data_IF_005409598522
#
_entry.id   IF_005409598522
#
_cell.length_a   1.000
_cell.length_b   1.000
_cell.length_c   1.000
_cell.angle_alpha   90.00
_cell.angle_beta   90.00
_cell.angle_gamma   90.00
#
_symmetry.space_group_name_H-M   'P 1'
#
loop_
_entity.id
_entity.type
_entity.pdbx_description
1 polymer ?
#
# COMPACT_ATOMS: atom_id res chain seq x y z
N UNK A 1 29.90 -2.85 35.05
CA UNK A 1 28.70 -3.25 34.51
C UNK A 1 28.82 -4.15 32.71
N UNK A 2 28.68 -5.01 32.50
CA UNK A 2 29.61 -5.14 31.22
C UNK A 2 27.62 -5.76 30.72
N UNK A 3 27.52 -4.47 29.31
CA UNK A 3 26.70 -5.10 28.69
C UNK A 3 26.52 -5.81 27.79
N UNK A 4 26.28 -6.96 27.63
CA UNK A 4 26.30 -8.57 26.74
C UNK A 4 25.56 -7.74 25.82
N UNK A 5 25.90 -7.15 24.75
CA UNK A 5 25.08 -7.27 23.40
C UNK A 5 24.96 -8.53 23.02
N UNK A 6 23.54 -8.81 23.11
CA UNK A 6 23.08 -10.22 22.56
C UNK A 6 23.17 -10.15 21.03
N UNK A 7 23.66 -11.02 20.43
CA UNK A 7 24.08 -11.32 19.15
C UNK A 7 22.53 -11.39 18.58
N UNK A 8 22.11 -10.81 17.79
CA UNK A 8 20.50 -10.72 17.06
C UNK A 8 20.62 -12.01 16.04
N UNK A 9 20.77 -13.23 15.80
CA UNK A 9 20.41 -14.04 14.82
C UNK A 9 20.42 -13.73 13.39
N UNK A 10 20.76 -14.31 12.41
CA UNK A 10 21.25 -13.57 10.97
C UNK A 10 19.47 -13.78 10.40
N UNK A 11 19.03 -14.84 11.11
CA UNK A 11 17.34 -14.85 10.31
C UNK A 11 17.07 -13.93 11.08
N UNK A 12 16.66 -13.24 12.07
CA UNK A 12 16.04 -12.33 12.54
C UNK A 12 15.92 -10.97 11.86
N UNK A 13 17.45 -10.58 11.47
CA UNK A 13 17.84 -9.75 10.32
C UNK A 13 17.50 -9.65 8.91
N UNK A 14 17.38 -10.83 8.48
CA UNK A 14 16.91 -11.01 7.51
C UNK A 14 15.79 -10.69 7.24
N UNK A 15 14.59 -11.34 7.95
CA UNK A 15 12.94 -10.61 7.80
C UNK A 15 12.85 -9.27 8.36
N UNK A 16 13.20 -8.41 9.05
CA UNK A 16 13.54 -7.19 9.47
C UNK A 16 13.55 -6.20 7.97
N UNK A 17 14.71 -6.87 7.18
CA UNK A 17 15.20 -6.06 6.17
C UNK A 17 13.98 -6.50 4.77
N UNK A 18 13.13 -7.29 4.51
CA UNK A 18 12.51 -7.96 3.76
C UNK A 18 11.27 -6.53 4.04
N UNK A 19 11.08 -6.97 5.29
CA UNK A 19 9.73 -5.94 5.86
C UNK A 19 9.81 -4.32 5.27
N UNK A 20 11.04 -3.92 5.71
CA UNK A 20 11.54 -2.76 5.52
C UNK A 20 11.61 -2.50 3.66
N UNK A 21 12.67 -3.42 3.15
CA UNK A 21 11.79 -3.22 1.52
C UNK A 21 10.95 -3.37 1.31
N UNK A 22 9.96 -4.11 1.74
CA UNK A 22 8.41 -4.35 1.17
C UNK A 22 7.86 -3.03 1.63
N UNK A 23 7.86 -2.15 2.57
CA UNK A 23 6.75 -0.94 2.87
C UNK A 23 7.66 0.08 1.55
N UNK A 24 9.42 0.36 1.32
CA UNK A 24 9.92 1.35 0.85
C UNK A 24 8.89 0.67 -1.05
N UNK A 25 8.57 -0.06 -1.13
CA UNK A 25 8.62 -0.17 -2.59
C UNK A 25 7.03 -0.05 -2.55
N UNK A 26 6.44 -0.27 -1.71
CA UNK A 26 4.95 0.35 -1.12
C UNK A 26 5.32 1.62 -2.02
N UNK A 27 5.51 2.63 -0.79
CA UNK A 27 6.17 3.85 -0.83
C UNK A 27 6.19 4.26 -2.09
N UNK A 28 7.67 3.81 -2.81
CA UNK A 28 7.50 4.09 -4.15
C UNK A 28 6.82 4.10 -5.13
N UNK A 29 6.07 2.87 -5.48
CA UNK A 29 4.77 2.50 -6.13
C UNK A 29 3.79 3.77 -5.73
N UNK A 30 3.48 3.97 -4.72
CA UNK A 30 1.82 5.34 -4.44
C UNK A 30 2.46 6.63 -4.44
N UNK A 31 4.11 6.85 -4.60
CA UNK A 31 5.01 8.33 -4.93
C UNK A 31 4.63 7.85 -6.18
N UNK A 32 4.59 7.33 -6.94
CA UNK A 32 4.49 6.96 -8.96
C UNK A 32 3.13 7.33 -9.42
N UNK A 33 1.89 6.57 -8.32
CA UNK A 33 0.61 7.10 -8.42
C UNK A 33 0.59 8.90 -7.94
N UNK A 34 1.58 8.88 -6.89
CA UNK A 34 0.50 10.39 -6.40
C UNK A 34 1.01 11.40 -7.61
N UNK A 35 2.56 11.11 -8.42
CA UNK A 35 2.86 12.13 -9.03
C UNK A 35 2.23 12.14 -10.38
N UNK A 36 1.62 10.64 -10.87
CA UNK A 36 1.02 10.42 -12.03
C UNK A 36 -0.62 11.43 -12.02
N UNK A 37 -0.89 11.18 -10.76
CA UNK A 37 -2.75 11.84 -10.68
C UNK A 37 -2.13 13.84 -10.29
N UNK A 38 -0.81 14.17 -10.13
CA UNK A 38 -0.70 15.33 -10.45
C UNK A 38 -0.73 15.92 -12.03
N UNK A 39 0.12 15.16 -12.72
CA UNK A 39 0.80 15.58 -13.84
C UNK A 39 -0.12 15.07 -15.00
N UNK A 40 -0.88 13.57 -14.54
CA UNK A 40 -1.68 13.83 -15.85
C UNK A 40 -2.80 12.49 -14.88
N UNK A 41 -3.94 13.15 -14.65
CA UNK A 41 -4.82 12.52 -13.50
C UNK A 41 -5.76 12.16 -14.56
N UNK A 42 -6.02 12.68 -15.84
CA UNK A 42 -7.17 12.21 -16.61
C UNK A 42 -6.77 10.76 -16.87
N UNK A 43 -5.30 10.26 -16.92
CA UNK A 43 -4.68 9.12 -18.34
C UNK A 43 -4.47 8.18 -16.99
N UNK A 44 -5.01 9.16 -15.84
CA UNK A 44 -4.25 8.09 -14.04
C UNK A 44 -5.99 7.62 -13.78
N UNK A 45 -6.99 8.06 -14.24
CA UNK A 45 -8.32 7.89 -13.02
C UNK A 45 -9.49 7.81 -14.59
N UNK A 46 -8.54 8.10 -15.57
CA UNK A 46 -9.83 7.49 -16.65
C UNK A 46 -10.03 5.60 -17.16
N UNK A 47 -9.12 4.68 -16.41
CA UNK A 47 -9.08 3.17 -16.41
C UNK A 47 -9.64 3.04 -15.40
N UNK A 48 -10.35 3.96 -14.26
CA UNK A 48 -11.25 3.49 -13.07
C UNK A 48 -12.71 4.12 -13.55
N UNK A 49 -13.20 4.40 -14.40
CA UNK A 49 -13.77 5.15 -15.06
C UNK A 49 -14.14 6.56 -14.51
N UNK A 50 -13.19 7.43 -14.06
CA UNK A 50 -13.23 8.79 -13.85
C UNK A 50 -13.12 9.28 -14.95
N UNK A 51 -14.02 9.94 -15.79
CA UNK A 51 -13.90 11.22 -16.73
C UNK A 51 -13.76 12.77 -15.95
N UNK A 52 -12.35 12.89 -15.81
CA UNK A 52 -11.60 13.81 -15.20
C UNK A 52 -11.68 15.21 -16.12
N UNK A 53 -12.12 14.87 -17.68
CA UNK A 53 -11.78 16.13 -18.48
C UNK A 53 -13.40 16.95 -18.16
N UNK A 54 -14.23 15.86 -18.18
CA UNK A 54 -15.79 16.63 -18.31
C UNK A 54 -15.53 17.35 -17.00
N UNK A 55 -15.34 17.32 -16.27
CA UNK A 55 -15.75 17.39 -14.56
C UNK A 55 -15.24 19.50 -14.73
N UNK A 56 -16.09 20.07 -14.14
CA UNK A 56 -15.78 21.77 -13.38
C UNK A 56 -14.53 22.08 -12.81
N UNK A 57 -13.94 23.01 -13.35
CA UNK A 57 -12.68 23.34 -12.62
C UNK A 57 -12.60 22.90 -11.07
N UNK A 58 -13.25 23.38 -10.35
CA UNK A 58 -13.93 22.36 -9.13
C UNK A 58 -13.25 21.47 -8.50
N UNK A 59 -14.35 20.84 -9.75
CA UNK A 59 -14.47 18.87 -9.59
C UNK A 59 -13.34 18.77 -9.84
N UNK A 60 -12.29 19.10 -11.06
CA UNK A 60 -10.75 18.70 -11.16
C UNK A 60 -10.04 18.73 -9.99
N UNK A 61 -10.08 19.89 -9.18
CA UNK A 61 -9.50 20.82 -8.06
C UNK A 61 -9.91 19.27 -6.53
N UNK A 62 -10.82 19.06 -6.35
CA UNK A 62 -11.14 18.07 -5.53
C UNK A 62 -10.64 16.92 -6.07
N UNK A 63 -10.72 16.05 -7.26
CA UNK A 63 -10.23 14.94 -7.66
C UNK A 63 -9.19 14.66 -7.00
N UNK A 64 -8.60 15.80 -7.86
CA UNK A 64 -7.44 15.76 -7.87
C UNK A 64 -6.33 15.65 -6.40
N UNK A 65 -7.37 16.79 -5.81
CA UNK A 65 -6.58 16.89 -4.00
C UNK A 65 -6.93 15.15 -3.37
N UNK A 66 -8.62 14.64 -3.94
CA UNK A 66 -8.67 13.40 -3.11
C UNK A 66 -7.64 12.39 -3.82
N UNK A 67 -7.67 12.12 -5.14
CA UNK A 67 -6.41 10.87 -5.69
C UNK A 67 -5.29 11.04 -4.84
N UNK A 68 -4.46 12.58 -4.92
CA UNK A 68 -3.10 12.53 -4.53
C UNK A 68 -2.87 12.52 -3.27
N UNK A 69 -3.70 13.32 -2.65
CA UNK A 69 -3.71 13.26 -1.30
C UNK A 69 -3.96 11.82 -0.56
N UNK A 70 -4.46 11.02 -0.61
CA UNK A 70 -4.66 9.41 -0.27
C UNK A 70 -2.97 8.42 -1.11
N UNK A 71 -2.72 9.15 -2.25
CA UNK A 71 -1.68 8.33 -2.22
C UNK A 71 -0.37 9.11 -1.67
N UNK A 72 -0.27 10.45 -1.28
CA UNK A 72 0.06 11.19 -0.29
C UNK A 72 0.09 10.48 1.18
N UNK A 73 -0.68 10.33 1.57
CA UNK A 73 -0.62 9.69 2.68
C UNK A 73 -0.35 8.23 3.19
N UNK A 74 -0.32 7.81 1.97
CA UNK A 74 0.32 6.41 1.88
C UNK A 74 2.04 5.95 1.95
N UNK A 75 2.24 7.18 1.23
CA UNK A 75 3.79 7.26 0.65
C UNK A 75 4.85 7.96 2.24
N UNK A 76 3.70 8.96 2.81
CA UNK A 76 4.38 9.60 4.35
C UNK A 76 4.62 8.20 5.41
N UNK A 77 3.11 7.82 5.37
CA UNK A 77 3.26 6.19 6.03
C UNK A 77 4.25 5.58 6.45
N UNK A 78 4.38 4.83 4.86
CA UNK A 78 5.64 4.11 4.58
C UNK A 78 7.05 4.71 4.66
N UNK A 79 7.29 5.93 4.43
CA UNK A 79 8.56 6.20 4.05
C UNK A 79 8.76 7.14 5.37
N UNK A 80 7.81 7.55 6.64
CA UNK A 80 8.03 8.26 7.69
C UNK A 80 9.08 7.55 8.72
N UNK A 81 10.28 7.25 9.25
CA UNK A 81 11.31 6.73 9.90
C UNK A 81 10.85 6.25 11.04
N UNK A 82 9.99 7.24 12.05
CA UNK A 82 9.58 7.07 12.97
C UNK A 82 8.78 5.70 13.40
N UNK A 83 7.93 5.63 12.09
CA UNK A 83 7.02 4.20 12.13
C UNK A 83 7.20 3.47 12.09
N UNK A 84 6.44 2.14 13.39
CA UNK A 84 7.74 0.95 13.72
C UNK A 84 6.76 0.42 12.21
N UNK A 85 7.70 -0.85 11.97
CA UNK A 85 7.73 -1.37 10.51
C UNK A 85 6.69 -2.34 10.87
N UNK A 86 5.91 -2.55 12.11
CA UNK A 86 5.04 -3.57 12.02
C UNK A 86 3.63 -2.90 11.73
N UNK A 87 4.13 -1.30 11.98
CA UNK A 87 2.35 -0.59 12.14
C UNK A 87 2.54 -0.25 10.40
N UNK A 88 3.08 -0.16 9.57
CA UNK A 88 3.28 0.14 8.37
C UNK A 88 2.76 -1.19 7.51
N UNK A 89 3.72 -2.36 8.20
CA UNK A 89 2.68 -3.56 7.48
C UNK A 89 1.72 -3.95 7.90
N UNK A 90 0.67 -3.19 8.97
CA UNK A 90 -0.93 -3.32 9.18
C UNK A 90 -1.67 -2.36 8.32
N UNK A 91 -0.98 -1.14 8.04
CA UNK A 91 -1.54 0.05 7.01
C UNK A 91 -1.62 -0.53 5.59
N UNK A 92 -0.31 -1.40 5.19
CA UNK A 92 -0.40 -1.74 3.43
C UNK A 92 -1.94 -2.90 3.64
N UNK A 93 -1.56 -3.70 4.73
CA UNK A 93 -2.94 -4.82 4.80
C UNK A 93 -3.97 -4.19 4.60
N UNK A 94 -4.68 -3.07 5.20
CA UNK A 94 -5.55 -2.74 5.35
C UNK A 94 -5.82 -1.87 4.09
N UNK A 95 -4.90 -1.29 3.79
CA UNK A 95 -5.08 -1.00 2.37
C UNK A 95 -5.24 -1.92 1.06
N UNK A 96 -4.74 -2.75 0.85
CA UNK A 96 -4.61 -3.46 -0.26
C UNK A 96 -5.61 -4.78 0.00
N UNK A 97 -5.96 -5.14 1.26
CA UNK A 97 -7.01 -5.80 1.70
C UNK A 97 -8.66 -5.01 1.42
N UNK A 98 -8.34 -3.78 1.67
CA UNK A 98 -9.62 -2.90 1.53
C UNK A 98 -9.94 -2.54 0.36
N UNK A 99 -9.10 -2.71 -0.83
CA UNK A 99 -9.50 -2.72 -2.49
C UNK A 99 -9.40 -3.98 -2.51
N UNK A 100 -9.36 -4.96 -2.09
CA UNK A 100 -9.28 -6.58 -2.86
C UNK A 100 -10.78 -6.51 -2.34
N UNK A 101 -11.40 -6.42 -0.87
CA UNK A 101 -12.85 -6.63 -0.77
C UNK A 101 -13.74 -5.34 -1.76
N UNK A 102 -13.60 -4.41 -1.69
CA UNK A 102 -14.48 -3.21 -2.47
C UNK A 102 -14.14 -3.62 -4.20
N UNK A 103 -12.85 -4.19 -4.83
CA UNK A 103 -13.74 -5.17 -5.87
C UNK A 103 -14.43 -6.13 -5.85
N UNK A 104 -14.23 -7.02 -4.52
CA UNK A 104 -15.33 -8.36 -4.46
C UNK A 104 -16.49 -7.93 -4.94
N UNK A 105 -16.97 -6.81 -3.41
CA UNK A 105 -18.30 -6.33 -3.84
C UNK A 105 -18.59 -5.58 -4.56
N UNK A 106 -17.77 -5.33 -5.37
CA UNK A 106 -18.11 -4.26 -6.82
C UNK A 106 -18.50 -5.48 -7.72
N UNK A 107 -17.96 -6.54 -8.38
CA UNK A 107 -17.83 -7.72 -9.12
C UNK A 107 -19.14 -8.22 -8.78
N UNK A 108 -19.85 -8.58 -7.04
CA UNK A 108 -20.93 -9.11 -6.70
C UNK A 108 -22.17 -8.22 -7.25
N UNK A 109 -22.16 -6.77 -7.40
CA UNK A 109 -22.99 -5.93 -8.07
C UNK A 109 -23.42 -5.37 -9.16
N UNK A 110 -22.14 -5.62 -9.94
CA UNK A 110 -21.94 -4.56 -10.99
C UNK A 110 -21.54 -6.16 -12.20
N UNK A 111 -21.06 -6.96 -11.97
CA UNK A 111 -20.29 -8.52 -12.61
C UNK A 111 -19.08 -7.99 -12.51
N UNK A 112 -18.69 -8.93 -13.21
CA UNK A 112 -16.89 -9.24 -13.39
C UNK A 112 -16.57 -8.96 -15.50
N UNK A 113 -15.65 -8.46 -15.62
CA UNK A 113 -15.58 -8.87 -17.33
C UNK A 113 -14.07 -8.07 -17.50
N UNK A 114 -13.53 -6.99 -16.93
CA UNK A 114 -12.01 -6.54 -17.39
C UNK A 114 -10.60 -7.29 -16.59
N UNK A 115 -9.92 -8.35 -17.65
CA UNK A 115 -8.88 -8.62 -17.38
C UNK A 115 -7.86 -8.00 -16.99
N UNK A 116 -7.77 -6.57 -16.86
CA UNK A 116 -7.04 -5.74 -16.61
C UNK A 116 -7.56 -5.36 -14.75
N UNK A 117 -8.55 -5.47 -14.15
CA UNK A 117 -8.95 -5.15 -13.44
C UNK A 117 -8.69 -6.65 -12.06
N UNK A 118 -8.74 -7.57 -12.92
CA UNK A 118 -8.51 -8.71 -11.97
C UNK A 118 -7.34 -9.16 -12.11
N UNK A 119 -6.32 -8.82 -12.87
CA UNK A 119 -4.64 -8.47 -12.11
C UNK A 119 -4.15 -7.71 -11.55
N UNK A 120 -5.05 -6.59 -11.06
CA UNK A 120 -4.85 -5.52 -10.01
C UNK A 120 -5.38 -6.39 -8.65
N UNK A 121 -6.28 -7.01 -9.01
CA UNK A 121 -7.40 -7.51 -7.84
C UNK A 121 -6.05 -8.97 -7.06
N UNK A 122 -5.49 -9.52 -7.50
CA UNK A 122 -4.44 -10.75 -7.52
C UNK A 122 -2.99 -9.77 -7.22
N UNK A 123 -2.98 -8.82 -7.57
CA UNK A 123 -1.59 -8.28 -7.04
C UNK A 123 -1.73 -7.46 -5.47
N UNK A 124 -3.07 -7.40 -5.76
CA UNK A 124 -3.79 -6.65 -4.18
C UNK A 124 -3.63 -8.30 -3.00
N UNK A 125 -4.50 -8.70 -3.57
CA UNK A 125 -4.47 -10.07 -2.32
C UNK A 125 -3.05 -10.74 -2.11
N UNK A 126 -2.13 -10.73 -2.92
CA UNK A 126 -0.91 -11.45 -3.16
C UNK A 126 -0.36 -10.15 -1.81
N UNK A 127 -0.07 -8.93 -2.20
CA UNK A 127 0.33 -7.62 -1.92
C UNK A 127 -0.34 -7.54 0.19
N UNK A 128 -1.10 -7.81 -0.01
CA UNK A 128 -2.13 -8.07 1.59
C UNK A 128 -1.60 -9.74 2.13
N UNK A 129 -1.53 -10.39 1.91
CA UNK A 129 -1.25 -11.45 2.13
C UNK A 129 0.30 -11.19 2.10
N UNK A 130 0.97 -10.90 1.73
CA UNK A 130 2.65 -10.62 2.19
C UNK A 130 2.65 -9.61 3.31
N UNK A 131 1.94 -9.06 3.32
CA UNK A 131 2.11 -7.72 4.44
C UNK A 131 1.61 -8.39 5.86
N UNK A 132 0.75 -9.28 5.88
CA UNK A 132 0.38 -10.15 6.86
C UNK A 132 1.26 -11.00 7.32
N UNK A 133 1.61 -11.99 6.49
CA UNK A 133 3.04 -12.82 6.87
C UNK A 133 4.35 -12.45 7.55
N UNK A 134 5.09 -10.91 6.92
CA UNK A 134 6.08 -10.49 7.58
C UNK A 134 5.47 -9.82 8.40
N UNK A 135 4.49 -9.71 8.86
CA UNK A 135 3.84 -9.11 10.45
C UNK A 135 3.97 -10.02 11.56
N UNK A 136 3.17 -10.95 10.93
CA UNK A 136 3.47 -12.51 11.97
C UNK A 136 4.63 -12.61 12.28
N UNK A 137 5.36 -12.28 11.37
CA UNK A 137 6.72 -12.94 11.74
C UNK A 137 7.57 -12.36 12.71
N UNK A 138 7.68 -10.70 12.35
CA UNK A 138 7.93 -10.05 13.33
C UNK A 138 7.54 -9.88 14.90
N UNK A 139 6.05 -10.22 14.65
CA UNK A 139 5.48 -10.16 15.97
C UNK A 139 6.35 -11.43 16.97
N UNK A 140 6.36 -12.37 16.36
CA UNK A 140 7.64 -13.50 16.98
C UNK A 140 7.92 -13.48 17.40
N UNK A 141 9.20 -12.89 16.37
CA UNK A 141 10.63 -12.47 16.69
C UNK A 141 10.76 -11.56 18.05
N UNK A 142 9.47 -10.69 18.91
CA UNK A 142 9.41 -9.80 19.58
C UNK A 142 8.93 -10.82 21.01
N UNK A 143 8.62 -11.98 20.91
CA UNK A 143 8.21 -13.11 22.12
C UNK A 143 9.44 -13.46 22.29
N UNK A 144 10.63 -13.72 21.77
CA UNK A 144 11.47 -14.52 22.06
C UNK A 144 12.69 -13.61 22.55
N UNK A 145 12.18 -12.43 22.68
CA UNK A 145 13.74 -11.27 23.59
C UNK A 145 12.79 -11.47 25.21
#
# INVERSE_FOLDING_TARGET
MATTRSKKSPASTLKSTLALYYTRVIGAVFTIIFLRTIIFPHATLSPIGVDYNSQSLPGRAELRAYYAGTALIVVGGMLHQDIKVRVKLFLIQCLLGGFACARVVGYCIEGGGDFGADCIFVIEVIGATVAHVLKRMETESDKKK
#
